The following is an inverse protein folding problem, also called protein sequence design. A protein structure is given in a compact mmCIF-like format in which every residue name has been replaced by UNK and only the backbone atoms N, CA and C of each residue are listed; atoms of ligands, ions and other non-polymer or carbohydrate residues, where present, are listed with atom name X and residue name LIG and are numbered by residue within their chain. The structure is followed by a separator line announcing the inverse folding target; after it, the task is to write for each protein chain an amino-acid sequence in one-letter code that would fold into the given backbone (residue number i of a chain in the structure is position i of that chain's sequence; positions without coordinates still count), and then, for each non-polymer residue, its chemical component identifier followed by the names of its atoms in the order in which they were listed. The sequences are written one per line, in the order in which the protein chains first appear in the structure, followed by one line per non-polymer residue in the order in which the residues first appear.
data_IF_433602266749
#
_entry.id   IF_433602266749
#
_cell.length_a   1.000
_cell.length_b   1.000
_cell.length_c   1.000
_cell.angle_alpha   90.00
_cell.angle_beta   90.00
_cell.angle_gamma   90.00
#
_symmetry.space_group_name_H-M   'P 1'
#
loop_
_entity.id
_entity.type
_entity.pdbx_description
1 polymer ?
#
# COMPACT_ATOMS: atom_id res chain seq x y z
N UNK A 1 12.54 2.24 -1.07
CA UNK A 1 13.91 2.62 -1.44
C UNK A 1 14.62 3.11 -0.13
N UNK A 2 13.47 4.25 0.91
CA UNK A 2 14.07 4.71 1.92
C UNK A 2 13.40 4.53 3.14
N UNK A 3 12.82 3.50 3.02
CA UNK A 3 12.42 3.00 4.57
C UNK A 3 13.17 2.81 5.53
N UNK A 4 14.73 2.51 4.86
CA UNK A 4 15.79 2.42 6.20
C UNK A 4 16.07 3.63 6.11
N UNK A 5 16.35 4.46 5.52
CA UNK A 5 16.85 6.05 5.97
C UNK A 5 16.60 7.19 6.78
N UNK A 6 17.29 6.41 7.84
CA UNK A 6 16.82 6.97 9.31
C UNK A 6 17.35 8.34 9.15
N UNK A 7 18.05 9.36 8.85
CA UNK A 7 18.22 10.31 8.70
C UNK A 7 16.84 11.24 7.94
N UNK A 8 16.37 10.53 7.00
CA UNK A 8 15.06 11.16 6.74
C UNK A 8 13.88 10.79 7.15
N UNK A 9 13.84 9.61 7.50
CA UNK A 9 12.81 9.29 8.75
C UNK A 9 12.61 10.45 10.29
N UNK A 10 13.88 10.43 10.82
CA UNK A 10 13.98 11.63 11.66
C UNK A 10 13.85 12.68 11.50
N UNK A 11 13.99 13.29 10.29
CA UNK A 11 13.67 14.70 9.11
C UNK A 11 11.70 14.72 9.15
N UNK A 12 11.62 13.79 8.53
CA UNK A 12 9.87 13.74 8.58
C UNK A 12 9.10 13.26 9.81
N UNK A 13 10.16 12.77 10.46
CA UNK A 13 9.03 12.70 12.06
C UNK A 13 8.95 14.68 12.49
N UNK A 14 10.43 14.86 12.40
CA UNK A 14 9.50 17.07 12.69
C UNK A 14 9.16 17.68 12.12
N UNK A 15 8.36 17.15 11.32
CA UNK A 15 6.84 17.59 10.26
C UNK A 15 6.00 17.69 10.65
N UNK A 16 5.10 18.36 10.39
CA UNK A 16 3.57 18.21 11.10
C UNK A 16 2.46 17.83 9.67
N UNK A 17 3.18 16.77 8.59
CA UNK A 17 2.23 16.26 7.45
C UNK A 17 2.00 14.83 7.71
N UNK A 18 0.72 13.98 7.30
CA UNK A 18 0.72 12.66 7.18
C UNK A 18 1.80 11.99 6.33
N UNK A 19 2.32 11.43 6.64
CA UNK A 19 3.14 10.18 6.22
C UNK A 19 2.73 9.21 5.60
N UNK A 20 3.01 8.72 4.52
CA UNK A 20 2.17 7.48 3.75
C UNK A 20 3.51 6.33 4.06
N UNK A 21 4.07 5.58 4.46
CA UNK A 21 5.47 5.04 5.08
C UNK A 21 5.08 3.46 4.53
N UNK A 22 5.78 3.52 3.10
CA UNK A 22 5.60 2.30 2.53
C UNK A 22 6.86 1.36 2.86
N UNK A 23 6.39 0.22 2.61
CA UNK A 23 7.25 -1.42 3.06
C UNK A 23 8.13 -1.17 1.73
N UNK A 24 9.76 -1.66 2.77
CA UNK A 24 10.49 -1.74 1.50
C UNK A 24 10.18 -3.16 0.83
N UNK A 25 10.71 -3.44 -0.29
CA UNK A 25 10.84 -4.39 -1.02
C UNK A 25 11.29 -5.77 -1.02
N UNK A 26 12.54 -5.76 0.43
CA UNK A 26 13.22 -6.80 1.49
C UNK A 26 12.87 -6.54 2.56
N UNK A 27 11.97 -5.95 3.28
CA UNK A 27 11.93 -5.90 4.73
C UNK A 27 10.86 -6.84 5.33
N UNK A 28 10.72 -6.78 6.45
CA UNK A 28 10.14 -7.69 7.06
C UNK A 28 8.97 -6.98 7.48
N UNK A 29 8.05 -6.93 8.59
CA UNK A 29 7.13 -6.24 9.03
C UNK A 29 7.37 -5.82 10.26
N UNK A 30 8.77 -6.10 11.29
CA UNK A 30 9.23 -5.71 12.02
C UNK A 30 9.98 -4.35 11.39
N UNK A 31 10.84 -4.40 10.65
CA UNK A 31 11.30 -3.34 9.70
C UNK A 31 10.48 -2.18 9.46
N UNK A 32 9.07 -2.23 8.70
CA UNK A 32 8.19 -1.37 8.90
C UNK A 32 7.81 -0.96 10.38
N UNK A 33 7.32 -1.85 11.01
CA UNK A 33 7.03 -0.95 12.40
C UNK A 33 8.41 -0.28 13.20
N UNK A 34 9.61 -0.42 13.01
CA UNK A 34 10.55 0.37 13.37
C UNK A 34 10.59 1.53 12.69
N UNK A 35 10.54 1.21 11.42
CA UNK A 35 10.86 2.18 10.42
C UNK A 35 9.73 3.48 11.13
N UNK A 36 8.36 3.14 11.17
CA UNK A 36 7.10 4.07 11.77
C UNK A 36 7.70 4.68 13.04
N UNK A 37 8.24 3.32 14.04
CA UNK A 37 8.44 4.29 15.53
C UNK A 37 9.70 5.36 15.30
N UNK A 38 10.43 5.63 14.03
CA UNK A 38 11.35 6.13 13.96
C UNK A 38 10.63 7.89 13.75
N UNK A 39 9.51 7.72 12.86
CA UNK A 39 9.15 8.96 12.43
C UNK A 39 8.30 9.56 14.23
N UNK A 40 7.68 8.67 14.58
CA UNK A 40 6.42 8.86 15.93
C UNK A 40 7.81 8.85 16.99
N UNK A 41 8.66 8.87 17.19
CA UNK A 41 9.85 9.35 18.57
C UNK A 41 10.04 10.70 17.56
N UNK A 42 9.94 11.02 17.06
CA UNK A 42 11.00 12.35 16.38
C UNK A 42 9.18 13.40 16.59
N UNK A 43 8.05 12.85 16.86
CA UNK A 43 6.66 14.01 17.11
C UNK A 43 5.57 13.95 16.08
N UNK A 44 5.84 13.03 14.92
CA UNK A 44 5.01 13.12 14.18
C UNK A 44 4.33 11.51 14.23
N UNK A 45 2.66 11.70 14.78
CA UNK A 45 2.00 10.40 15.04
C UNK A 45 0.92 9.89 13.78
N UNK A 46 1.00 11.56 12.62
CA UNK A 46 0.21 10.51 11.11
C UNK A 46 0.81 10.54 10.32
N UNK A 47 1.01 8.68 10.93
CA UNK A 47 1.32 7.38 9.71
C UNK A 47 0.64 6.77 8.98
N UNK A 48 0.79 6.37 8.31
CA UNK A 48 -0.25 5.42 7.77
C UNK A 48 0.68 4.28 7.10
N UNK A 49 0.51 3.19 7.36
CA UNK A 49 1.78 1.91 6.86
C UNK A 49 0.86 1.65 5.18
N UNK A 50 1.98 1.25 4.45
CA UNK A 50 1.49 0.83 2.86
C UNK A 50 1.98 -0.59 2.52
N UNK A 51 1.65 -1.46 2.53
CA UNK A 51 2.05 -2.59 2.04
C UNK A 51 1.72 -2.77 0.70
N UNK A 52 2.76 -2.81 -0.26
CA UNK A 52 3.29 -2.52 -1.55
C UNK A 52 3.87 -3.96 -2.50
N UNK A 53 3.89 -4.95 -1.70
CA UNK A 53 4.45 -6.14 -2.34
C UNK A 53 6.05 -5.81 -1.94
N UNK A 54 6.30 -7.41 -1.49
CA UNK A 54 7.85 -7.79 -1.25
C UNK A 54 8.51 -8.49 -2.40
N UNK A 55 9.66 -8.23 -2.87
CA UNK A 55 10.67 -9.09 -3.41
C UNK A 55 10.70 -11.04 -2.92
N UNK A 56 10.33 -11.78 -3.99
CA UNK A 56 10.34 -12.94 -3.39
C UNK A 56 10.99 -13.79 -4.54
N UNK A 57 11.11 -15.17 -5.34
CA UNK A 57 12.29 -16.05 -6.01
C UNK A 57 10.86 -15.63 -7.34
N UNK A 58 9.80 -15.65 -7.42
CA UNK A 58 9.39 -15.51 -8.20
C UNK A 58 8.58 -13.71 -8.66
N UNK A 59 9.17 -13.70 -9.94
CA UNK A 59 8.81 -12.18 -10.08
C UNK A 59 8.09 -12.35 -11.44
N UNK A 60 7.71 -13.26 -12.49
CA UNK A 60 7.81 -13.62 -13.64
C UNK A 60 6.75 -12.77 -14.36
N UNK A 61 5.62 -13.12 -13.75
CA UNK A 61 4.05 -12.64 -14.40
C UNK A 61 3.68 -11.70 -13.10
N UNK A 62 4.66 -11.01 -12.15
CA UNK A 62 3.93 -9.94 -11.39
C UNK A 62 5.44 -9.05 -10.94
N UNK A 63 5.18 -7.81 -10.64
CA UNK A 63 6.71 -7.15 -9.97
C UNK A 63 6.80 -7.62 -8.75
N UNK A 64 5.87 -7.63 -7.72
CA UNK A 64 6.24 -8.09 -6.52
C UNK A 64 5.07 -9.14 -6.08
N UNK A 65 5.48 -10.50 -4.52
CA UNK A 65 4.84 -10.68 -4.54
C UNK A 65 3.47 -9.79 -3.45
N UNK A 66 2.62 -9.51 -3.31
CA UNK A 66 1.92 -9.08 -2.52
C UNK A 66 1.28 -9.71 -1.37
N UNK A 67 2.06 -9.19 -0.76
CA UNK A 67 1.81 -9.97 1.23
C UNK A 67 0.58 -9.03 1.66
N UNK A 68 -1.12 -10.14 1.47
CA UNK A 68 -1.87 -9.72 2.08
C UNK A 68 -2.10 -9.96 3.18
N UNK A 69 -1.06 -11.08 3.55
CA UNK A 69 -1.31 -10.85 5.18
C UNK A 69 -0.67 -9.86 5.84
N UNK A 70 0.26 -9.04 5.85
CA UNK A 70 0.64 -8.08 6.58
C UNK A 70 -0.11 -7.40 7.09
N UNK A 71 -1.80 -7.11 5.92
CA UNK A 71 -2.52 -5.97 6.93
C UNK A 71 -2.85 -6.63 7.85
N UNK A 72 -3.57 -7.60 7.91
CA UNK A 72 -4.83 -8.45 9.59
C UNK A 72 -3.39 -8.33 10.68
N UNK A 73 -2.27 -8.42 10.26
CA UNK A 73 -1.06 -8.94 11.09
C UNK A 73 -0.95 -6.97 11.75
N UNK A 74 -0.32 -6.14 11.05
CA UNK A 74 0.21 -4.81 11.08
C UNK A 74 -1.39 -4.31 11.81
N UNK A 75 -2.21 -4.64 11.52
CA UNK A 75 -3.61 -4.18 12.55
C UNK A 75 -4.35 -4.71 13.97
N UNK A 76 -2.96 -5.95 14.39
CA UNK A 76 -2.96 -6.41 15.59
C UNK A 76 -1.79 -5.78 16.26
N UNK A 77 -1.01 -5.39 15.42
CA UNK A 77 0.52 -4.84 16.13
C UNK A 77 0.45 -3.29 16.62
N UNK A 78 -0.20 -2.71 15.37
CA UNK A 78 -0.16 -1.04 15.85
C UNK A 78 -1.71 -0.31 15.73
N UNK A 79 -2.07 0.59 16.09
CA UNK A 79 -3.16 1.84 15.79
C UNK A 79 -2.91 2.39 14.72
N UNK A 80 -2.11 2.07 13.76
CA UNK A 80 -2.05 2.99 12.27
C UNK A 80 -2.78 2.47 11.59
N UNK A 81 -3.43 3.61 10.42
CA UNK A 81 -4.38 3.13 9.54
C UNK A 81 -3.24 1.59 8.31
N UNK A 82 -3.64 0.87 7.94
CA UNK A 82 -3.10 -0.11 7.06
C UNK A 82 -3.36 0.03 5.85
N UNK A 83 -2.89 0.82 4.50
CA UNK A 83 -2.69 0.83 3.27
C UNK A 83 -2.69 -0.35 2.46
N UNK A 84 -2.53 -0.42 1.13
CA UNK A 84 -2.25 -1.35 0.22
C UNK A 84 -2.40 -0.42 -1.24
N UNK A 85 -1.53 -1.24 -1.52
CA UNK A 85 -0.70 -0.63 -3.39
C UNK A 85 -0.58 -1.48 -3.98
N UNK A 86 -1.48 -2.20 -4.64
CA UNK A 86 -1.92 -3.12 -5.88
C UNK A 86 -0.90 -2.95 -7.05
N UNK A 87 -1.60 -1.41 -7.90
CA UNK A 87 -0.68 -0.88 -8.60
C UNK A 87 0.78 -1.71 -8.76
N UNK A 88 1.74 -0.92 -7.17
CA UNK A 88 3.13 -1.57 -7.74
C UNK A 88 3.52 -2.90 -7.07
N UNK A 89 2.59 -3.45 -6.30
CA UNK A 89 2.64 -5.15 -5.80
C UNK A 89 2.57 -5.52 -7.24
N UNK A 90 1.41 -5.68 -8.06
CA UNK A 90 1.05 -6.70 -9.38
C UNK A 90 1.93 -5.88 -10.47
N UNK A 91 1.97 -4.55 -10.87
CA UNK A 91 2.95 -4.08 -11.59
C UNK A 91 2.33 -4.32 -13.08
N UNK A 92 1.27 -4.73 -13.09
CA UNK A 92 0.24 -5.14 -14.28
C UNK A 92 -1.23 -4.21 -14.16
N UNK A 93 -1.46 -3.77 -14.99
CA UNK A 93 -2.87 -2.84 -14.40
C UNK A 93 -4.02 -3.78 -14.56
N UNK A 94 -4.17 -4.93 -15.45
CA UNK A 94 -5.50 -5.89 -15.10
C UNK A 94 -5.56 -6.53 -13.97
N UNK A 95 -4.37 -6.96 -13.28
CA UNK A 95 -4.29 -7.18 -11.53
C UNK A 95 -4.54 -5.90 -10.76
N UNK A 96 -4.79 -4.68 -10.65
CA UNK A 96 -4.70 -4.18 -9.82
C UNK A 96 -6.09 -4.03 -9.62
N UNK A 97 -7.13 -4.03 -9.96
CA UNK A 97 -8.51 -4.66 -9.81
C UNK A 97 -9.08 -5.71 -8.72
N UNK A 98 -8.80 -6.91 -9.36
CA UNK A 98 -8.75 -8.14 -8.55
C UNK A 98 -8.00 -7.84 -6.92
N UNK A 99 -6.35 -7.72 -7.36
CA UNK A 99 -5.70 -7.13 -5.89
C UNK A 99 -6.24 -6.65 -5.01
N UNK A 100 -7.30 -5.33 -5.41
CA UNK A 100 -7.35 -4.34 -4.98
C UNK A 100 -8.88 -4.87 -3.81
N UNK A 101 -9.86 -5.90 -4.82
CA UNK A 101 -11.04 -6.34 -3.85
C UNK A 101 -10.29 -7.18 -2.79
N UNK A 102 -9.14 -7.70 -3.34
CA UNK A 102 -8.66 -9.13 -2.12
C UNK A 102 -7.94 -8.45 -1.25
N UNK A 103 -7.66 -6.99 -0.81
CA UNK A 103 -6.92 -6.15 -0.07
C UNK A 103 -7.76 -5.38 0.55
N UNK A 104 -9.15 -5.02 0.19
CA UNK A 104 -9.79 -4.54 1.18
C UNK A 104 -10.55 -5.44 1.87
N UNK A 105 -10.91 -6.74 1.34
CA UNK A 105 -11.40 -7.94 1.98
C UNK A 105 -10.41 -8.82 2.62
N UNK A 106 -9.17 -7.97 3.06
CA UNK A 106 -8.68 -8.63 4.64
C UNK A 106 -8.75 -7.02 5.68
N UNK A 107 -9.44 -6.07 5.14
CA UNK A 107 -9.93 -5.08 6.44
C UNK A 107 -8.89 -3.65 5.82
N UNK A 108 -8.01 -3.59 4.84
CA UNK A 108 -7.32 -2.61 4.58
C UNK A 108 -7.98 -1.42 5.15
N UNK A 109 -7.46 -0.44 5.17
CA UNK A 109 -8.04 1.36 5.34
C UNK A 109 -8.10 2.30 4.72
N UNK A 110 -7.41 1.65 3.35
CA UNK A 110 -7.00 2.07 2.36
C UNK A 110 -6.21 1.60 0.86
N UNK A 111 -6.33 2.16 -0.14
CA UNK A 111 -6.06 2.03 -1.52
C UNK A 111 -4.89 3.20 -1.83
N UNK A 112 -3.96 3.02 -2.35
CA UNK A 112 -3.04 3.42 -3.50
C UNK A 112 -3.00 3.00 -4.33
N UNK A 113 -3.29 3.91 -5.84
CA UNK A 113 -3.52 3.24 -7.39
C UNK A 113 -2.64 4.22 -7.88
N UNK A 114 -2.13 3.69 -8.85
CA UNK A 114 -1.77 4.47 -10.16
C UNK A 114 -2.50 4.98 -11.03
N UNK A 115 -2.58 6.23 -11.25
CA UNK A 115 -4.26 6.68 -12.64
C UNK A 115 -3.55 7.54 -13.61
N UNK A 116 -3.78 7.39 -14.90
CA UNK A 116 -2.91 7.80 -15.85
C UNK A 116 -4.40 7.84 -17.09
N UNK A 117 -3.89 9.09 -17.66
CA UNK A 117 -5.04 9.05 -19.02
C UNK A 117 -4.66 8.32 -19.84
N UNK A 118 -3.59 8.44 -20.61
CA UNK A 118 -2.50 7.70 -21.50
C UNK A 118 -1.63 6.87 -20.79
N UNK A 119 -1.79 5.67 -20.87
CA UNK A 119 -0.67 4.93 -19.50
C UNK A 119 0.30 4.50 -20.77
N UNK A 120 0.38 4.29 -21.73
CA UNK A 120 1.19 4.23 -22.92
C UNK A 120 2.47 5.40 -22.81
N UNK A 121 2.23 6.81 -22.76
CA UNK A 121 2.71 8.02 -22.50
C UNK A 121 3.22 8.19 -21.13
N UNK A 122 2.81 7.61 -19.95
CA UNK A 122 3.70 7.35 -18.65
C UNK A 122 5.12 7.72 -18.46
N UNK A 123 5.68 8.77 -18.07
CA UNK A 123 7.13 8.45 -17.60
C UNK A 123 7.62 7.29 -17.14
N UNK A 124 6.83 6.85 -16.17
CA UNK A 124 6.87 5.76 -15.32
C UNK A 124 5.44 4.70 -15.16
N UNK A 125 5.83 3.47 -14.69
CA UNK A 125 4.87 2.55 -14.57
C UNK A 125 3.22 2.81 -14.96
N UNK A 126 3.74 2.74 -16.12
CA UNK A 126 2.50 3.31 -17.53
C UNK A 126 1.74 1.54 -17.34
N UNK A 127 2.10 0.39 -16.99
CA UNK A 127 2.24 -0.99 -17.32
C UNK A 127 1.08 -1.15 -16.14
N UNK A 128 1.19 -0.47 -14.94
CA UNK A 128 0.70 -0.84 -13.88
C UNK A 128 -0.58 0.60 -13.68
N UNK A 129 -0.82 1.58 -14.66
CA UNK A 129 -1.33 2.49 -14.02
C UNK A 129 -2.65 2.33 -14.74
N UNK A 130 -4.12 2.50 -14.09
CA UNK A 130 -5.26 2.66 -14.36
C UNK A 130 -5.41 3.97 -15.46
N UNK A 131 -6.73 3.42 -16.02
CA UNK A 131 -7.18 4.36 -17.13
C UNK A 131 -8.56 5.18 -16.23
N UNK A 132 -8.95 6.16 -16.51
CA UNK A 132 -9.79 7.04 -15.40
C UNK A 132 -11.25 6.17 -15.33
N UNK A 133 -11.78 4.97 -16.56
CA UNK A 133 -12.62 4.35 -16.44
C UNK A 133 -12.93 3.45 -15.47
N UNK A 134 -11.65 2.77 -16.16
CA UNK A 134 -11.23 1.22 -15.13
C UNK A 134 -10.70 1.78 -13.62
N UNK A 135 -10.70 2.54 -13.45
CA UNK A 135 -10.04 3.51 -12.08
C UNK A 135 -11.92 3.85 -10.98
N UNK A 136 -12.54 4.16 -11.91
CA UNK A 136 -13.90 4.47 -11.34
C UNK A 136 -14.40 3.02 -11.11
N UNK A 137 -14.58 1.98 -12.16
CA UNK A 137 -15.05 0.45 -12.09
C UNK A 137 -14.36 -0.27 -10.46
N UNK A 138 -13.35 -0.09 -10.82
CA UNK A 138 -12.33 -0.69 -9.42
C UNK A 138 -12.66 -0.42 -8.20
N UNK A 139 -13.34 1.45 -8.18
CA UNK A 139 -13.86 2.28 -6.67
C UNK A 139 -15.39 1.16 -6.43
N UNK A 140 -15.94 1.48 -7.54
CA UNK A 140 -17.84 0.71 -7.45
C UNK A 140 -17.46 -0.94 -6.79
N UNK A 141 -16.39 -1.54 -6.72
CA UNK A 141 -15.90 -2.79 -6.95
C UNK A 141 -15.69 -2.85 -5.65
N UNK A 142 -14.76 -2.21 -5.47
CA UNK A 142 -13.91 -2.27 -3.95
C UNK A 142 -14.77 -1.74 -2.89
N UNK A 143 -15.70 -0.48 -3.07
CA UNK A 143 -16.84 -0.18 -2.09
C UNK A 143 -17.95 -1.69 -1.62
N UNK A 144 -17.92 -2.25 -3.02
CA UNK A 144 -19.24 -3.42 -2.36
C UNK A 144 -18.69 -4.34 -1.97
N UNK A 145 -17.07 -4.26 -1.99
CA UNK A 145 -16.76 -5.40 -1.27
C UNK A 145 -16.29 -5.21 0.59
N UNK A 146 -15.91 -3.34 0.61
CA UNK A 146 -15.77 -3.49 1.69
C UNK A 146 -17.37 -3.27 2.63
N UNK A 147 -18.52 -2.53 1.98
CA UNK A 147 -19.47 -2.92 2.57
C UNK A 147 -19.75 -4.12 3.50
N UNK A 148 -19.45 -4.93 2.38
CA UNK A 148 -19.84 -6.47 3.32
C UNK A 148 -18.71 -6.83 4.41
N UNK A 149 -17.75 -6.46 4.16
CA UNK A 149 -16.56 -6.53 5.17
C UNK A 149 -16.05 -5.63 6.73
N UNK A 150 -17.23 -4.62 6.40
CA UNK A 150 -17.83 -3.59 7.57
C UNK A 150 -18.76 -4.01 8.34
N UNK A 151 -19.63 -5.42 7.82
CA UNK A 151 -20.79 -5.84 8.78
C UNK A 151 -19.74 -6.91 9.79
N UNK A 152 -18.65 -7.15 9.02
CA UNK A 152 -17.88 -8.59 9.70
C UNK A 152 -16.68 -7.89 11.01
N UNK A 153 -16.74 -6.28 11.02
CA UNK A 153 -15.82 -5.51 11.46
C UNK A 153 -16.84 -5.71 13.02
N UNK A 154 -16.09 -6.35 14.30
CA UNK A 154 -16.53 -5.95 15.67
C UNK A 154 -15.63 -5.15 16.37
#
# INVERSE_FOLDING_TARGET
RNMQNFSLLKAVGKTNVPVALKRGLAATVDDLLNAAEYIAANGNQQIMLLERGIRTFDNHYTRNTFDLNAVPVLQKLTHYPVLIDPSHATGEWDLVTPMARAGVATGASGLQVEIHDHPEKAFSDGAQALKPATYLEMCHQVWAVDAVVKQWRH
#
